data_IF_524471736347
#
_entry.id   IF_524471736347
#
_cell.length_a   1.000
_cell.length_b   1.000
_cell.length_c   1.000
_cell.angle_alpha   90.00
_cell.angle_beta   90.00
_cell.angle_gamma   90.00
#
_symmetry.space_group_name_H-M   'P 1'
#
loop_
_entity.id
_entity.type
_entity.pdbx_description
1 polymer ?
#
# COMPACT_ATOMS: atom_id res chain seq x y z
N UNK A 1 -14.81 -18.25 -5.93
CA UNK A 1 -15.16 -17.96 -7.15
C UNK A 1 -13.97 -17.52 -8.14
N UNK A 2 -13.26 -18.49 -8.79
CA UNK A 2 -12.15 -17.59 -9.33
C UNK A 2 -12.86 -16.47 -10.49
N UNK A 3 -11.89 -15.19 -10.27
CA UNK A 3 -12.46 -14.00 -10.87
C UNK A 3 -11.40 -14.06 -11.87
N UNK A 4 -12.07 -14.17 -13.36
CA UNK A 4 -11.30 -13.42 -14.14
C UNK A 4 -11.33 -12.02 -14.65
N UNK A 5 -10.77 -10.91 -14.34
CA UNK A 5 -11.39 -9.74 -14.03
C UNK A 5 -11.58 -9.56 -15.52
N UNK A 6 -12.48 -9.21 -15.82
CA UNK A 6 -13.31 -8.96 -17.10
C UNK A 6 -13.08 -7.48 -17.40
N UNK A 7 -11.78 -6.90 -18.11
CA UNK A 7 -11.72 -5.60 -18.15
C UNK A 7 -13.02 -4.56 -18.54
N UNK A 8 -12.54 -3.39 -17.21
CA UNK A 8 -13.39 -2.63 -16.93
C UNK A 8 -12.03 -1.41 -16.40
N UNK A 9 -11.65 -0.45 -16.82
CA UNK A 9 -10.65 0.73 -17.07
C UNK A 9 -11.25 1.77 -16.03
N UNK A 10 -11.09 1.66 -14.74
CA UNK A 10 -11.92 2.69 -13.93
C UNK A 10 -10.98 3.48 -13.41
N UNK A 11 -10.83 4.33 -14.01
CA UNK A 11 -9.45 5.21 -13.61
C UNK A 11 -10.21 5.73 -12.36
N UNK A 12 -9.85 5.27 -10.95
CA UNK A 12 -10.24 6.35 -10.09
C UNK A 12 -9.43 7.22 -9.55
N UNK A 13 -10.30 8.39 -9.43
CA UNK A 13 -9.31 9.69 -8.65
C UNK A 13 -9.06 8.85 -7.14
N UNK A 14 -8.12 8.75 -6.68
CA UNK A 14 -7.35 8.50 -5.49
C UNK A 14 -6.12 9.31 -4.94
N UNK A 15 -6.66 9.73 -3.56
CA UNK A 15 -6.21 11.17 -2.82
C UNK A 15 -6.39 10.71 -1.76
N UNK A 16 -6.09 10.20 -0.93
CA UNK A 16 -5.25 11.28 0.25
C UNK A 16 -3.57 10.50 0.30
N UNK A 17 -2.62 10.93 -0.47
CA UNK A 17 -1.43 11.11 -0.06
C UNK A 17 -0.38 11.96 0.25
N UNK A 18 0.85 11.54 1.03
CA UNK A 18 1.28 12.79 2.10
C UNK A 18 0.58 13.10 3.15
N UNK A 19 0.89 12.57 4.35
CA UNK A 19 0.39 13.04 5.65
C UNK A 19 1.61 14.52 5.50
N UNK A 20 0.67 15.86 6.79
CA UNK A 20 1.77 17.13 7.25
C UNK A 20 2.29 17.07 8.04
N UNK A 21 3.88 17.45 7.87
CA UNK A 21 4.82 17.39 8.64
C UNK A 21 5.14 16.37 9.76
N UNK A 22 5.83 15.81 9.92
CA UNK A 22 6.81 15.09 10.94
C UNK A 22 8.04 15.45 11.91
N UNK A 23 8.34 14.63 12.63
CA UNK A 23 9.83 14.76 13.54
C UNK A 23 10.59 13.83 13.75
N UNK A 24 11.42 13.06 13.63
CA UNK A 24 12.31 12.05 13.34
C UNK A 24 12.61 11.46 14.95
N UNK A 25 11.94 11.03 15.66
CA UNK A 25 12.25 10.09 16.81
C UNK A 25 12.51 8.73 16.77
N UNK A 26 13.99 8.15 16.56
CA UNK A 26 14.38 7.15 16.51
C UNK A 26 13.87 5.91 17.68
N UNK A 27 13.01 4.80 17.14
CA UNK A 27 12.63 3.60 17.82
C UNK A 27 11.33 2.85 16.83
N UNK A 28 11.28 1.94 17.52
CA UNK A 28 9.38 1.43 17.08
C UNK A 28 8.51 2.82 18.13
N UNK A 29 8.65 3.63 17.48
CA UNK A 29 7.48 5.00 17.55
C UNK A 29 6.44 4.71 16.45
N UNK A 30 5.46 4.70 16.93
CA UNK A 30 3.99 4.80 17.12
C UNK A 30 3.87 6.14 16.69
N UNK A 31 3.88 6.86 15.29
CA UNK A 31 3.79 8.09 15.23
C UNK A 31 2.01 8.48 14.99
N UNK A 32 1.67 9.25 16.77
CA UNK A 32 0.74 9.77 17.23
C UNK A 32 0.68 11.70 16.85
N UNK A 33 0.22 11.39 15.29
CA UNK A 33 0.09 13.11 15.02
C UNK A 33 -0.93 13.54 15.57
N UNK A 34 -1.01 15.13 15.70
CA UNK A 34 -2.13 16.02 16.29
C UNK A 34 -2.81 16.08 14.77
N UNK A 35 -3.87 15.34 14.25
CA UNK A 35 -4.07 15.29 12.98
C UNK A 35 -4.60 14.28 12.11
N UNK A 36 -5.66 14.00 11.15
CA UNK A 36 -5.89 13.03 10.11
C UNK A 36 -4.93 12.49 9.57
N UNK A 37 -4.71 10.96 9.84
CA UNK A 37 -3.58 10.76 9.13
C UNK A 37 -4.30 8.86 8.35
N UNK A 38 -3.90 8.83 7.34
CA UNK A 38 -4.82 7.53 6.86
C UNK A 38 -4.12 6.22 6.43
N UNK A 39 -2.92 6.35 7.08
CA UNK A 39 -2.56 4.85 6.81
C UNK A 39 -2.10 4.11 7.89
N UNK A 40 -2.47 2.94 8.07
CA UNK A 40 -1.68 1.55 9.03
C UNK A 40 -1.42 0.93 8.38
N UNK A 41 0.65 0.94 9.06
CA UNK A 41 1.29 -0.27 8.55
C UNK A 41 2.55 -0.03 9.40
N UNK A 42 3.72 -0.16 8.24
CA UNK A 42 4.83 0.78 8.54
C UNK A 42 5.80 1.23 7.80
N UNK A 43 6.31 1.97 7.46
CA UNK A 43 7.33 2.75 6.91
C UNK A 43 8.74 3.02 7.57
N UNK A 44 9.77 2.57 6.54
CA UNK A 44 10.95 2.50 6.82
C UNK A 44 11.68 3.99 6.08
N UNK A 45 11.50 4.99 6.72
CA UNK A 45 11.97 6.08 6.13
C UNK A 45 13.57 5.58 6.08
N UNK A 46 14.26 6.68 5.37
CA UNK A 46 15.36 7.45 4.54
C UNK A 46 16.08 8.53 4.37
N UNK A 47 16.91 9.34 4.80
CA UNK A 47 17.51 10.75 4.57
C UNK A 47 17.03 10.68 3.17
N UNK A 48 17.39 11.88 2.90
CA UNK A 48 17.54 11.95 1.18
C UNK A 48 18.92 11.90 0.73
N UNK A 49 19.16 10.75 -0.37
CA UNK A 49 20.03 10.37 -1.10
C UNK A 49 20.07 8.52 -0.57
N UNK A 50 19.19 8.32 0.67
CA UNK A 50 18.83 6.58 0.28
C UNK A 50 18.90 5.69 -0.41
N UNK A 51 17.93 6.08 -1.64
CA UNK A 51 17.86 5.08 -2.87
C UNK A 51 16.95 4.18 -2.89
N UNK A 52 15.94 4.51 -1.71
CA UNK A 52 14.80 3.00 -1.95
C UNK A 52 14.76 2.69 -3.11
N UNK A 53 15.14 1.58 -3.66
CA UNK A 53 14.50 1.96 -5.49
C UNK A 53 13.84 0.70 -5.61
N UNK A 54 13.54 -0.61 -4.48
CA UNK A 54 12.73 -1.79 -4.77
C UNK A 54 12.03 -1.85 -3.19
N UNK A 55 10.44 -2.14 -3.52
CA UNK A 55 9.78 -2.20 -2.35
C UNK A 55 8.85 -3.56 -2.60
N UNK A 56 8.61 -4.65 -1.85
CA UNK A 56 7.87 -5.81 -1.56
C UNK A 56 7.23 -6.05 -0.76
N UNK A 57 5.82 -6.81 -0.95
CA UNK A 57 5.09 -7.71 0.63
C UNK A 57 4.10 -8.40 -0.50
N UNK A 58 3.62 -9.50 0.52
CA UNK A 58 3.36 -10.47 0.42
C UNK A 58 1.80 -10.38 1.47
N UNK A 59 0.66 -10.28 0.80
CA UNK A 59 -1.05 -10.84 1.20
C UNK A 59 -1.08 -12.31 0.89
N UNK A 60 -2.31 -12.43 2.16
CA UNK A 60 -3.09 -13.43 1.98
C UNK A 60 -4.36 -12.89 1.47
N UNK A 61 -5.15 -13.33 -0.33
CA UNK A 61 -6.48 -12.49 -0.30
C UNK A 61 -7.44 -12.57 0.68
N UNK A 62 -7.62 -11.40 1.34
CA UNK A 62 -8.96 -11.47 2.44
C UNK A 62 -10.59 -12.27 1.92
N UNK A 63 -10.71 -13.21 2.68
CA UNK A 63 -12.49 -13.77 2.15
C UNK A 63 -13.47 -12.87 2.92
N UNK A 64 -13.89 -11.81 2.53
CA UNK A 64 -14.46 -10.87 2.53
C UNK A 64 -16.07 -11.18 2.30
N UNK A 65 -17.39 -11.39 3.30
CA UNK A 65 -18.71 -11.74 2.71
C UNK A 65 -19.40 -10.96 3.57
N UNK A 66 -20.67 -10.87 2.64
CA UNK A 66 -21.68 -10.08 3.88
C UNK A 66 -21.85 -8.93 4.39
N UNK A 67 -21.00 -8.13 3.74
CA UNK A 67 -20.71 -6.77 4.28
C UNK A 67 -21.52 -6.03 3.22
N UNK A 68 -20.95 -4.19 3.57
CA UNK A 68 -21.38 -3.08 2.98
C UNK A 68 -20.62 -3.13 1.61
N UNK A 69 -20.92 -3.19 0.20
CA UNK A 69 -20.63 -3.28 -0.58
C UNK A 69 -19.24 -1.63 -1.01
N UNK A 70 -20.09 -0.76 0.33
CA UNK A 70 -19.09 0.66 0.36
C UNK A 70 -17.77 0.45 0.83
N UNK A 71 -18.58 -0.19 1.81
CA UNK A 71 -16.43 -0.51 2.75
C UNK A 71 -15.71 -1.25 2.09
N UNK A 72 -14.81 -0.99 2.39
CA UNK A 72 -13.20 -1.85 1.56
C UNK A 72 -12.10 -1.74 2.87
N UNK A 73 -11.19 -2.94 1.82
CA UNK A 73 -9.65 -2.53 2.62
C UNK A 73 -9.09 -2.56 1.62
N UNK A 74 -7.34 -0.82 1.49
CA UNK A 74 -6.96 -1.34 0.50
C UNK A 74 -5.24 -1.19 1.15
N UNK A 75 -4.72 -2.31 0.49
CA UNK A 75 -3.46 -2.83 0.97
C UNK A 75 -2.52 -2.87 -0.21
N UNK A 76 -1.44 -2.33 -0.36
CA UNK A 76 -0.62 -1.98 -0.76
C UNK A 76 1.25 -1.43 0.00
N UNK A 77 2.01 -2.08 -1.76
CA UNK A 77 3.27 -1.26 -0.88
C UNK A 77 3.77 -0.24 -2.38
N UNK A 78 4.56 0.42 -1.32
CA UNK A 78 5.18 1.83 -2.21
C UNK A 78 6.82 2.38 -1.89
N UNK A 79 7.15 2.96 -3.21
CA UNK A 79 7.80 4.30 -2.50
C UNK A 79 7.73 5.40 -2.57
N UNK A 80 8.19 6.40 -1.33
CA UNK A 80 7.93 7.71 -1.18
C UNK A 80 6.39 8.08 -0.43
N UNK A 81 5.98 9.02 -0.45
CA UNK A 81 4.91 9.58 -0.03
C UNK A 81 4.72 10.23 1.38
N UNK A 82 6.01 10.09 2.15
CA UNK A 82 5.91 10.58 3.32
C UNK A 82 6.29 11.47 3.77
N UNK A 83 8.17 11.57 3.56
CA UNK A 83 8.86 12.34 3.36
C UNK A 83 8.76 12.86 2.21
N UNK A 84 9.06 11.93 1.35
CA UNK A 84 8.91 12.62 0.28
C UNK A 84 7.41 12.73 -0.44
N UNK A 85 6.99 14.59 -0.09
CA UNK A 85 5.42 14.09 -0.72
C UNK A 85 5.35 15.06 -2.25
N UNK A 86 6.12 14.33 -3.04
CA UNK A 86 5.92 14.80 -4.40
C UNK A 86 5.23 13.65 -5.48
N UNK A 87 5.52 12.54 -5.26
CA UNK A 87 4.82 11.02 -5.69
C UNK A 87 4.99 10.12 -4.85
N UNK A 88 4.57 8.93 -5.29
CA UNK A 88 4.05 7.52 -4.55
C UNK A 88 4.45 6.54 -5.53
N UNK A 89 5.59 5.54 -5.91
CA UNK A 89 5.70 4.71 -6.62
C UNK A 89 4.45 3.17 -5.84
N UNK A 90 3.65 3.03 -6.33
CA UNK A 90 2.59 2.13 -5.55
C UNK A 90 2.21 0.94 -6.44
N UNK A 91 1.39 0.10 -5.37
CA UNK A 91 0.38 -1.02 -6.18
C UNK A 91 0.08 -2.08 -5.25
N UNK A 92 -1.03 -2.42 -5.30
CA UNK A 92 -2.11 -3.09 -4.11
C UNK A 92 -3.41 -3.94 -4.42
N UNK A 93 -3.99 -4.17 -4.04
CA UNK A 93 -5.03 -4.66 -3.90
C UNK A 93 -6.33 -3.88 -3.04
N UNK A 94 -7.71 -3.72 -3.52
CA UNK A 94 -8.67 -3.67 -2.57
C UNK A 94 -9.68 -4.63 -2.49
N UNK A 95 -10.04 -4.70 -1.71
CA UNK A 95 -11.40 -5.76 -1.42
C UNK A 95 -12.76 -4.64 -0.34
N UNK A 96 -13.71 -5.28 -1.59
CA UNK A 96 -14.80 -4.75 -0.76
C UNK A 96 -15.92 -5.04 0.50
N UNK A 97 -16.45 -4.80 0.93
CA UNK A 97 -16.68 -6.09 1.95
C UNK A 97 -18.28 -7.04 1.06
N UNK A 98 -18.72 -6.45 -0.06
CA UNK A 98 -19.31 -7.68 -0.65
C UNK A 98 -18.71 -8.97 -1.03
N UNK A 99 -17.03 -8.65 -1.38
CA UNK A 99 -15.93 -9.46 -1.60
C UNK A 99 -15.73 -9.54 -2.63
N UNK A 100 -16.14 -8.51 -3.50
CA UNK A 100 -15.62 -7.70 -4.83
C UNK A 100 -14.05 -7.51 -4.71
N UNK A 101 -13.50 -7.46 -5.34
CA UNK A 101 -11.91 -7.17 -5.64
C UNK A 101 -11.18 -6.45 -6.76
N UNK A 102 -10.39 -5.90 -6.86
CA UNK A 102 -9.72 -5.39 -7.84
C UNK A 102 -8.10 -4.78 -7.08
N UNK A 103 -6.86 -5.26 -8.63
CA UNK A 103 -5.91 -5.48 -8.22
C UNK A 103 -5.40 -3.71 -8.90
N UNK A 104 -4.58 -2.50 -8.20
CA UNK A 104 -4.12 -1.30 -8.75
C UNK A 104 -2.84 -1.06 -9.03
N UNK A 105 -2.54 -0.25 -9.96
CA UNK A 105 -1.25 0.26 -10.07
C UNK A 105 -1.38 1.68 -10.16
N UNK A 106 -0.30 2.42 -9.22
CA UNK A 106 -0.27 3.97 -9.39
C UNK A 106 0.96 4.88 -9.25
N UNK A 107 1.36 6.20 -10.01
CA UNK A 107 2.14 6.87 -9.66
C UNK A 107 1.76 7.87 -9.20
N UNK A 108 1.52 8.05 -7.98
CA UNK A 108 0.52 9.09 -7.23
C UNK A 108 0.55 10.09 -7.69
N UNK A 109 -0.40 11.07 -7.50
CA UNK A 109 -0.99 12.59 -8.65
C UNK A 109 -1.25 12.60 -10.06
N UNK A 110 -0.64 11.03 -10.70
CA UNK A 110 -1.74 10.24 -11.49
C UNK A 110 -2.93 9.37 -11.03
N UNK A 111 -3.63 9.24 -12.13
CA UNK A 111 -5.04 8.58 -11.68
C UNK A 111 -4.48 7.45 -11.31
N UNK A 112 -4.92 6.18 -10.16
CA UNK A 112 -5.17 5.08 -9.87
C UNK A 112 -5.94 3.88 -11.44
N UNK A 113 -5.11 3.23 -11.60
CA UNK A 113 -5.32 2.30 -12.66
C UNK A 113 -5.36 0.90 -12.67
N UNK A 114 -6.36 0.38 -13.17
CA UNK A 114 -6.51 -1.23 -12.96
C UNK A 114 -5.23 -1.89 -13.88
N UNK A 115 -4.60 -2.99 -13.67
CA UNK A 115 -3.78 -3.60 -14.48
C UNK A 115 -4.64 -3.79 -15.52
N UNK A 116 -3.92 -3.58 -17.04
CA UNK A 116 -4.49 -4.04 -18.38
C UNK A 116 -4.82 -5.55 -18.79
N UNK A 117 -3.90 -6.23 -18.26
CA UNK A 117 -3.65 -7.52 -18.31
C UNK A 117 -4.80 -8.38 -16.68
N UNK A 118 -5.31 -9.24 -16.92
CA UNK A 118 -5.71 -9.53 -15.67
C UNK A 118 -4.78 -10.56 -15.29
N UNK A 119 -4.88 -10.93 -13.77
CA UNK A 119 -4.59 -11.75 -13.24
C UNK A 119 -5.50 -12.47 -12.78
N UNK A 120 -5.65 -14.12 -12.60
CA UNK A 120 -6.09 -14.99 -11.87
C UNK A 120 -6.15 -15.27 -10.34
N UNK A 121 -6.67 -14.48 -9.35
CA UNK A 121 -6.74 -15.03 -8.09
C UNK A 121 -7.92 -14.89 -7.12
N UNK A 122 -8.13 -15.94 -6.39
CA UNK A 122 -8.83 -16.25 -5.16
C UNK A 122 -8.97 -15.74 -3.76
N UNK A 123 -9.99 -15.26 -2.72
CA UNK A 123 -9.79 -15.33 -1.93
C UNK A 123 -9.11 -16.65 -1.03
N UNK A 124 -7.86 -16.35 -0.19
CA UNK A 124 -7.16 -17.57 0.16
C UNK A 124 -5.98 -17.71 -0.43
N UNK A 125 -5.55 -17.17 -2.10
CA UNK A 125 -4.53 -16.83 -2.57
C UNK A 125 -3.43 -15.82 -2.35
N UNK A 126 -1.99 -16.07 -2.10
CA UNK A 126 -0.98 -15.42 -1.61
C UNK A 126 -0.48 -14.53 -2.59
N UNK A 127 -0.74 -12.82 -3.12
CA UNK A 127 -0.37 -12.41 -3.77
C UNK A 127 0.83 -11.37 -2.96
N UNK A 128 2.15 -11.47 -4.34
CA UNK A 128 3.20 -10.51 -3.89
C UNK A 128 3.05 -9.18 -4.52
N UNK A 129 3.14 -7.75 -3.94
CA UNK A 129 3.23 -6.61 -4.52
C UNK A 129 4.53 -6.53 -4.56
N UNK A 130 5.36 -5.58 -6.03
CA UNK A 130 6.52 -5.05 -5.90
C UNK A 130 6.18 -3.55 -6.81
N UNK A 131 7.26 -2.81 -5.79
CA UNK A 131 7.35 -1.60 -6.96
C UNK A 131 9.24 -1.56 -6.97
N UNK A 132 9.56 -1.45 -8.06
CA UNK A 132 10.89 -1.41 -8.48
C UNK A 132 11.19 0.21 -9.34
N UNK A 133 11.92 1.32 -9.39
CA UNK A 133 11.98 2.00 -9.42
C UNK A 133 13.47 1.91 -10.35
N UNK A 134 13.72 2.58 -11.05
CA UNK A 134 14.85 2.80 -12.12
C UNK A 134 15.40 4.09 -12.23
N UNK A 135 14.39 5.21 -12.25
CA UNK A 135 15.01 6.29 -11.93
C UNK A 135 13.99 7.21 -11.35
N UNK A 136 14.66 8.58 -10.89
CA UNK A 136 13.05 9.06 -10.31
C UNK A 136 11.63 8.99 -10.82
N UNK A 137 11.77 8.84 -12.44
CA UNK A 137 10.86 9.36 -13.52
C UNK A 137 9.81 8.23 -13.90
N UNK A 138 10.81 7.04 -13.84
CA UNK A 138 10.88 5.61 -14.39
C UNK A 138 10.67 4.43 -13.15
N UNK A 139 10.08 3.52 -13.71
CA UNK A 139 10.02 2.07 -12.72
C UNK A 139 8.76 1.36 -13.02
N UNK A 140 8.77 0.28 -12.77
CA UNK A 140 7.59 -1.33 -12.48
C UNK A 140 6.68 -0.97 -11.43
N UNK A 141 5.55 -1.01 -11.29
CA UNK A 141 4.97 -2.70 -10.48
C UNK A 141 4.36 -3.52 -11.00
N UNK A 142 4.14 -4.27 -10.00
CA UNK A 142 4.30 -5.65 -10.49
C UNK A 142 3.43 -6.39 -9.39
N UNK A 143 2.06 -6.93 -9.76
CA UNK A 143 1.82 -8.12 -8.97
C UNK A 143 1.62 -9.58 -9.11
N UNK A 144 2.34 -10.33 -8.34
CA UNK A 144 2.17 -12.47 -8.61
C UNK A 144 1.24 -12.85 -7.63
N UNK A 145 0.64 -13.69 -8.46
CA UNK A 145 -0.06 -14.60 -7.31
C UNK A 145 0.89 -15.80 -7.16
N UNK A 146 1.55 -16.11 -6.10
CA UNK A 146 2.44 -17.30 -5.76
C UNK A 146 1.50 -18.68 -5.68
N UNK A 147 0.32 -18.97 -5.50
CA UNK A 147 -0.44 -19.71 -5.82
C UNK A 147 -0.83 -20.86 -6.88
N UNK A 148 -0.53 -19.99 -8.16
CA UNK A 148 -0.68 -20.47 -9.73
C UNK A 148 0.74 -19.81 -10.28
N UNK A 149 1.45 -18.73 -9.89
CA UNK A 149 2.50 -18.70 -10.82
C UNK A 149 2.14 -17.15 -11.85
N UNK A 150 1.01 -16.87 -11.87
CA UNK A 150 0.40 -15.82 -13.09
C UNK A 150 1.19 -14.67 -12.29
N UNK A 151 1.39 -13.62 -13.42
CA UNK A 151 1.65 -12.22 -12.95
C UNK A 151 1.03 -10.72 -13.70
N UNK A 152 1.32 -9.73 -13.36
CA UNK A 152 0.76 -8.80 -14.41
C UNK A 152 1.79 -7.52 -13.40
N UNK A 153 1.85 -6.48 -14.47
CA UNK A 153 3.06 -5.67 -14.29
C UNK A 153 2.71 -4.15 -15.28
N UNK A 154 3.02 -3.03 -14.88
CA UNK A 154 2.86 -2.05 -15.39
C UNK A 154 4.31 -1.44 -15.27
N UNK A 155 4.58 -0.79 -16.40
CA UNK A 155 5.92 0.04 -16.79
C UNK A 155 5.99 1.47 -16.74
N UNK A 156 6.35 2.22 -16.40
CA UNK A 156 6.13 4.26 -16.22
C UNK A 156 7.89 4.19 -16.99
N UNK A 157 8.07 4.86 -17.74
CA UNK A 157 8.70 5.72 -18.38
C UNK A 157 9.08 7.14 -18.22
N UNK A 158 7.96 7.91 -17.97
CA UNK A 158 8.12 9.11 -18.57
C UNK A 158 7.71 10.60 -17.72
N UNK A 159 7.48 9.76 -15.99
CA UNK A 159 6.84 10.20 -14.93
C UNK A 159 7.43 11.85 -14.58
N UNK A 160 7.95 12.41 -15.26
CA UNK A 160 8.51 14.23 -14.98
C UNK A 160 7.60 15.19 -14.42
N UNK A 161 6.44 15.23 -14.10
CA UNK A 161 5.77 16.27 -13.56
C UNK A 161 5.91 15.98 -11.94
N UNK A 162 5.88 14.31 -11.35
CA UNK A 162 6.25 14.24 -10.13
C UNK A 162 7.35 13.32 -10.04
N UNK A 163 8.95 13.59 -9.63
CA UNK A 163 9.42 12.96 -9.32
C UNK A 163 9.61 12.24 -8.22
N UNK A 164 9.78 10.55 -8.15
CA UNK A 164 10.57 10.16 -6.24
C UNK A 164 11.34 10.97 -5.90
N UNK A 165 11.43 10.49 -4.90
CA UNK A 165 12.80 11.19 -3.82
C UNK A 165 13.40 9.52 -3.09
N UNK A 166 12.81 8.45 -3.92
CA UNK A 166 13.47 7.59 -3.14
C UNK A 166 13.76 7.55 -1.45
N UNK A 167 13.25 8.15 -0.61
CA UNK A 167 13.15 8.07 0.63
C UNK A 167 13.18 7.31 1.35
N UNK A 168 11.54 7.01 0.89
CA UNK A 168 10.57 6.29 1.68
C UNK A 168 9.76 4.61 1.40
N UNK A 169 10.38 3.64 1.86
CA UNK A 169 9.59 2.25 1.44
C UNK A 169 8.56 2.07 2.72
N UNK A 170 6.98 1.53 2.17
CA UNK A 170 6.55 1.57 3.13
C UNK A 170 5.35 0.08 2.66
N UNK A 171 4.34 -0.34 3.46
CA UNK A 171 3.58 -1.64 3.48
C UNK A 171 2.38 -1.38 4.31
N UNK A 172 1.23 -0.79 3.53
CA UNK A 172 -0.24 -0.21 4.04
C UNK A 172 -1.25 -1.14 3.82
N UNK A 173 -2.04 -0.47 4.87
CA UNK A 173 -3.40 -0.66 4.90
C UNK A 173 -3.93 1.14 4.63
N UNK A 174 -4.70 1.15 4.37
CA UNK A 174 -4.99 2.48 3.59
C UNK A 174 -6.61 3.01 3.98
N UNK A 175 -7.40 4.37 4.83
CA UNK A 175 -8.48 4.79 4.53
C UNK A 175 -8.14 6.13 3.44
N UNK A 176 -8.64 5.24 1.91
CA UNK A 176 -8.42 5.56 0.42
C UNK A 176 -9.87 6.67 0.42
N UNK A 177 -9.77 7.31 -0.78
CA UNK A 177 -10.42 8.09 -1.72
C UNK A 177 -11.07 7.06 -3.03
N UNK A 178 -12.68 7.29 -3.10
CA UNK A 178 -12.72 6.83 -4.86
C UNK A 178 -13.75 8.52 -5.00
N UNK A 179 -13.02 8.75 -6.36
CA UNK A 179 -13.39 10.13 -6.83
C UNK A 179 -13.48 11.28 -5.74
N UNK A 180 -12.78 11.51 -5.12
CA UNK A 180 -12.49 12.04 -4.62
C UNK A 180 -13.35 11.81 -2.82
N UNK A 181 -13.95 11.18 -2.61
CA UNK A 181 -15.05 10.92 -1.80
C UNK A 181 -14.25 9.67 -0.86
N UNK A 182 -14.42 9.44 0.44
CA UNK A 182 -14.05 8.87 1.37
C UNK A 182 -14.44 7.01 0.99
N UNK A 183 -13.95 6.44 1.62
CA UNK A 183 -14.27 5.15 0.90
C UNK A 183 -14.68 4.70 2.47
N UNK A 184 -15.20 4.13 3.35
CA UNK A 184 -15.74 3.89 4.28
C UNK A 184 -14.79 2.75 4.75
N UNK A 185 -14.06 2.53 5.98
CA UNK A 185 -13.46 1.26 6.31
C UNK A 185 -14.17 -0.20 6.23
N UNK A 186 -13.47 -1.06 5.77
CA UNK A 186 -14.35 -2.63 5.97
C UNK A 186 -13.82 -3.11 7.52
N UNK A 187 -14.40 -3.36 8.32
CA UNK A 187 -13.87 -4.51 9.58
C UNK A 187 -12.52 -5.80 8.67
N UNK A 188 -11.94 -5.78 8.78
CA UNK A 188 -11.30 -6.89 8.23
C UNK A 188 -10.39 -8.13 9.38
N UNK A 189 -10.34 -7.21 10.93
CA UNK A 189 -10.04 -7.60 11.65
C UNK A 189 -8.57 -7.77 11.85
N UNK A 190 -7.75 -8.47 11.18
CA UNK A 190 -6.22 -8.61 11.47
C UNK A 190 -5.81 -8.65 9.86
N UNK A 191 -5.15 -8.18 9.05
CA UNK A 191 -4.57 -8.42 7.69
C UNK A 191 -2.90 -8.63 8.04
N UNK A 192 -2.16 -8.76 7.84
CA UNK A 192 -0.76 -9.34 7.44
C UNK A 192 -0.10 -9.03 6.27
N UNK A 193 0.57 -8.28 6.31
CA UNK A 193 1.33 -7.88 5.10
C UNK A 193 3.14 -8.57 5.25
N UNK A 194 3.45 -9.78 4.91
CA UNK A 194 4.89 -10.69 4.98
C UNK A 194 5.47 -10.64 3.94
N UNK A 195 6.85 -11.05 4.07
CA UNK A 195 7.83 -11.52 3.46
C UNK A 195 8.40 -9.72 2.68
N UNK A 196 8.73 -9.29 3.42
CA UNK A 196 8.81 -7.45 3.65
C UNK A 196 10.33 -7.28 3.07
N UNK A 197 10.47 -6.77 2.05
CA UNK A 197 11.93 -6.11 1.47
C UNK A 197 11.88 -5.06 1.28
N UNK A 198 12.73 -4.30 1.43
CA UNK A 198 13.32 -2.62 1.11
C UNK A 198 14.63 -2.78 0.21
N UNK A 199 14.82 -2.06 -0.70
CA UNK A 199 16.52 -2.73 -0.87
C UNK A 199 16.44 -0.95 -1.40
N UNK A 200 17.73 -0.81 -1.41
CA UNK A 200 18.99 0.80 -1.88
C UNK A 200 20.31 -0.07 -2.94
N UNK A 201 21.31 0.84 -3.40
CA UNK A 201 21.91 -0.38 -4.14
C UNK A 201 23.00 -0.84 -3.07
N UNK A 202 22.66 -0.18 -1.77
CA UNK A 202 24.20 -0.88 -1.03
C UNK A 202 23.75 -1.70 0.03
N UNK A 203 22.32 -1.64 0.41
CA UNK A 203 21.36 -3.01 1.38
C UNK A 203 20.34 -3.22 0.80
N UNK A 204 19.40 -4.23 1.66
CA UNK A 204 18.78 -4.78 1.65
C UNK A 204 18.00 -5.00 2.91
N UNK A 205 16.65 -4.83 3.15
CA UNK A 205 16.37 -4.66 4.96
C UNK A 205 15.22 -5.45 4.62
N UNK A 206 14.09 -5.70 5.55
CA UNK A 206 12.64 -6.07 5.81
C UNK A 206 12.42 -4.87 6.39
N UNK A 207 11.18 -4.91 6.70
CA UNK A 207 9.98 -3.87 7.38
C UNK A 207 10.84 -3.40 9.17
N UNK A 208 11.42 -4.66 9.80
CA UNK A 208 11.64 -5.31 11.31
C UNK A 208 12.73 -3.67 11.12
N UNK A 209 12.06 -2.85 12.71
CA UNK A 209 12.24 -1.32 12.71
C UNK A 209 12.40 -0.41 11.87
N UNK A 210 11.00 -0.48 10.81
CA UNK A 210 10.55 0.66 10.37
C UNK A 210 9.57 1.65 11.46
N UNK A 211 9.67 2.44 11.17
CA UNK A 211 8.18 3.33 12.18
C UNK A 211 6.44 2.77 11.91
N UNK A 212 6.07 2.86 13.14
CA UNK A 212 4.96 2.13 13.10
C UNK A 212 3.62 3.33 12.43
N UNK A 213 2.97 3.36 12.25
CA UNK A 213 1.60 3.88 11.43
C UNK A 213 0.35 3.17 11.42
N UNK A 214 -0.60 4.27 11.90
CA UNK A 214 -2.02 3.98 12.60
C UNK A 214 -2.96 5.27 11.75
N UNK A 215 -4.15 4.52 10.92
CA UNK A 215 -4.47 5.33 10.50
C UNK A 215 -5.67 6.37 11.96
N UNK A 216 -5.71 7.50 12.23
CA UNK A 216 -6.31 8.24 12.76
C UNK A 216 -7.20 9.15 12.12
N UNK A 217 -8.53 9.13 12.53
CA UNK A 217 -9.79 10.34 11.88
C UNK A 217 -9.89 10.95 12.58
N UNK A 218 -10.49 12.17 13.11
CA UNK A 218 -11.18 12.79 13.77
C UNK A 218 -10.78 12.68 15.08
N UNK A 219 -9.82 12.27 15.66
CA UNK A 219 -9.00 11.98 17.03
C UNK A 219 -9.63 10.30 17.07
N UNK A 220 -10.11 9.72 16.25
CA UNK A 220 -10.03 8.48 16.71
C UNK A 220 -9.05 7.53 15.90
N UNK A 221 -8.26 6.73 16.79
CA UNK A 221 -7.62 5.83 16.18
C UNK A 221 -8.29 4.57 15.49
N UNK A 222 -8.16 4.09 14.42
CA UNK A 222 -9.02 3.00 13.83
C UNK A 222 -8.24 1.52 13.08
N UNK A 223 -6.81 1.88 12.94
CA UNK A 223 -5.79 0.65 13.44
C UNK A 223 -5.12 0.74 14.40
N UNK A 224 -4.83 -0.92 14.89
CA UNK A 224 -3.20 -0.90 15.59
C UNK A 224 -2.29 -2.02 14.62
N UNK A 225 -1.04 -1.14 14.28
CA UNK A 225 -0.23 -1.81 13.54
C UNK A 225 0.67 -2.52 14.30
N UNK A 226 1.18 -3.44 14.03
CA UNK A 226 2.58 -3.97 14.21
C UNK A 226 3.45 -4.43 13.65
N UNK A 227 4.84 -4.34 13.99
CA UNK A 227 6.04 -5.19 13.03
C UNK A 227 7.00 -6.38 14.05
N UNK A 228 6.95 -7.01 13.64
CA UNK A 228 7.62 -8.41 14.12
C UNK A 228 9.23 -8.63 13.80
N UNK A 229 9.91 -9.24 14.63
CA UNK A 229 11.22 -9.10 14.21
C UNK A 229 11.73 -9.79 12.79
N UNK A 230 11.08 -10.63 12.08
CA UNK A 230 10.97 -11.45 10.62
C UNK A 230 10.58 -10.13 10.00
N UNK A 231 10.26 -8.55 10.45
CA UNK A 231 9.35 -7.84 9.03
C UNK A 231 8.30 -8.18 8.77
N UNK A 232 7.67 -9.20 9.59
CA UNK A 232 6.01 -9.19 9.20
C UNK A 232 4.98 -8.00 10.03
N UNK A 233 4.09 -7.62 9.35
CA UNK A 233 3.10 -6.75 9.71
C UNK A 233 2.20 -6.91 9.95
N UNK A 234 1.43 -7.01 11.24
CA UNK A 234 0.16 -6.72 11.21
C UNK A 234 -1.09 -5.31 11.74
N UNK A 235 -1.84 -5.67 11.00
CA UNK A 235 -2.60 -3.98 10.98
C UNK A 235 -3.90 -4.71 10.86
N UNK A 236 -4.61 -4.58 12.56
CA UNK A 236 -5.54 -4.42 12.89
C UNK A 236 -6.61 -3.81 13.24
N UNK A 237 -7.83 -3.56 12.67
CA UNK A 237 -9.00 -2.75 12.42
C UNK A 237 -9.38 -2.65 13.93
N UNK A 238 -9.38 -1.47 14.83
CA UNK A 238 -9.80 -1.63 16.14
C UNK A 238 -10.91 -0.10 16.08
N UNK A 239 -11.57 0.24 14.41
CA UNK A 239 -12.63 1.56 15.09
C UNK A 239 -14.25 0.62 15.52
N UNK A 240 -15.09 1.77 15.61
CA UNK A 240 -16.70 1.53 15.77
C UNK A 240 -16.99 0.00 15.21
N UNK A 241 -17.72 -0.62 15.80
CA UNK A 241 -18.65 -1.55 14.77
C UNK A 241 -19.73 -1.08 14.35
#
# INVERSE_FOLDING_TARGET
MRQSIAFAIAAIAGVFAAPATYSHARGNSTIQGQGDFFWGGAVQEGPQGTGWNFVQGSVVVPSFSGGDPRQSANMWVGIDGRYCSSAILQTGLVVYGDGSFWLWTEWWKNVMQDYQSGLTFAPGDTLRFTVHSTSYTSGTTTVENLSNGEWVSQTYTSETDYPLCETDAEWILEDWTQNGQPVPLYNWGTISIFDTVARNPNRQVTAAGADIVNININGYTLTESNVQSDGTISVTYIGPN
#
